data_IF_451825974032
#
_entry.id   IF_451825974032
#
_cell.length_a   1.000
_cell.length_b   1.000
_cell.length_c   1.000
_cell.angle_alpha   90.00
_cell.angle_beta   90.00
_cell.angle_gamma   90.00
#
_symmetry.space_group_name_H-M   'P 1'
#
loop_
_entity.id
_entity.type
_entity.pdbx_description
1 polymer ?
#
# COMPACT_ATOMS: atom_id res chain seq x y z
N UNK A 1 31.33 -18.11 32.84
CA UNK A 1 31.12 -18.33 31.49
C UNK A 1 32.06 -18.73 30.41
N UNK A 2 32.29 -19.81 30.26
CA UNK A 2 33.00 -20.82 29.08
C UNK A 2 32.06 -20.20 27.67
N UNK A 3 32.47 -19.02 26.63
CA UNK A 3 32.26 -19.05 25.21
C UNK A 3 32.92 -20.45 24.86
N UNK A 4 31.81 -21.40 24.65
CA UNK A 4 32.23 -22.52 23.81
C UNK A 4 32.27 -22.24 22.60
N UNK A 5 33.14 -21.77 22.01
CA UNK A 5 33.91 -21.47 20.45
C UNK A 5 33.54 -22.98 19.75
N UNK A 6 32.62 -22.91 19.07
CA UNK A 6 32.56 -24.61 18.25
C UNK A 6 33.80 -24.12 17.29
N UNK A 7 34.33 -25.12 17.07
CA UNK A 7 35.61 -24.98 15.98
C UNK A 7 35.13 -25.07 14.53
N UNK A 8 34.88 -23.88 13.63
CA UNK A 8 34.65 -23.75 12.11
C UNK A 8 34.82 -25.27 11.48
N UNK A 9 35.77 -26.53 11.59
CA UNK A 9 35.38 -27.08 11.05
C UNK A 9 34.32 -28.17 11.57
N UNK A 10 34.32 -28.23 12.87
CA UNK A 10 32.95 -29.23 13.24
C UNK A 10 31.46 -28.46 12.95
N UNK A 11 31.29 -27.26 12.42
CA UNK A 11 30.45 -26.33 11.74
C UNK A 11 30.47 -27.05 10.42
N UNK A 12 31.04 -26.90 9.68
CA UNK A 12 31.05 -27.73 8.36
C UNK A 12 31.33 -28.71 7.96
N UNK A 13 31.31 -29.50 8.90
CA UNK A 13 31.34 -30.91 9.10
C UNK A 13 29.70 -31.49 9.56
N UNK A 14 28.97 -30.35 9.78
CA UNK A 14 27.36 -30.96 10.26
C UNK A 14 26.82 -31.85 9.37
N UNK A 15 26.25 -32.74 9.32
CA UNK A 15 25.12 -33.13 8.62
C UNK A 15 23.83 -33.21 8.90
N UNK A 16 23.02 -31.78 8.12
CA UNK A 16 21.87 -31.68 8.49
C UNK A 16 20.71 -32.34 8.47
N UNK A 17 21.23 -33.84 7.89
CA UNK A 17 20.09 -34.80 7.48
C UNK A 17 20.53 -35.71 8.97
N UNK A 18 21.26 -35.54 9.54
CA UNK A 18 21.34 -36.44 10.68
C UNK A 18 20.24 -36.08 12.08
N UNK A 19 19.64 -37.31 12.32
CA UNK A 19 18.44 -37.42 13.44
C UNK A 19 18.92 -36.34 14.75
N UNK A 20 20.07 -36.25 15.21
CA UNK A 20 20.94 -35.96 16.44
C UNK A 20 20.98 -34.00 15.87
N UNK A 21 21.35 -33.79 14.80
CA UNK A 21 21.43 -32.26 14.22
C UNK A 21 20.07 -32.08 13.85
N UNK A 22 18.68 -32.42 13.28
CA UNK A 22 17.96 -32.05 13.47
C UNK A 22 17.31 -31.96 14.47
N UNK A 23 17.17 -32.50 15.43
CA UNK A 23 16.66 -31.77 16.96
C UNK A 23 17.36 -30.99 17.77
N UNK A 24 18.40 -30.57 17.27
CA UNK A 24 19.47 -29.17 17.52
C UNK A 24 18.45 -27.77 16.34
N UNK A 25 18.36 -28.10 15.06
CA UNK A 25 18.25 -27.11 14.44
C UNK A 25 16.52 -26.92 14.71
N UNK A 26 15.78 -28.05 15.42
CA UNK A 26 14.59 -27.76 15.02
C UNK A 26 14.14 -26.92 17.20
N UNK A 27 14.92 -26.91 17.76
CA UNK A 27 15.61 -26.54 19.25
C UNK A 27 14.72 -24.50 18.85
N UNK A 28 15.25 -24.40 16.98
CA UNK A 28 15.33 -23.15 17.02
C UNK A 28 13.29 -22.52 16.95
N UNK A 29 12.66 -23.66 16.73
CA UNK A 29 11.71 -23.82 16.10
C UNK A 29 11.27 -22.50 14.62
N UNK A 30 11.60 -22.91 14.15
CA UNK A 30 12.14 -21.67 13.11
C UNK A 30 11.74 -20.36 13.17
N UNK A 31 12.03 -19.55 14.56
CA UNK A 31 12.21 -18.40 14.65
C UNK A 31 13.50 -17.67 14.59
N UNK A 32 14.17 -17.97 13.18
CA UNK A 32 15.45 -17.08 13.11
C UNK A 32 15.56 -16.13 12.71
N UNK A 33 14.21 -15.58 12.12
CA UNK A 33 13.67 -14.04 11.93
C UNK A 33 12.14 -14.21 12.50
N UNK A 34 12.27 -13.09 13.53
CA UNK A 34 11.14 -12.73 14.18
C UNK A 34 10.78 -12.03 13.16
N UNK A 35 10.20 -12.31 12.04
CA UNK A 35 9.74 -11.50 10.90
C UNK A 35 8.38 -11.61 10.84
N UNK A 36 7.48 -10.36 11.50
CA UNK A 36 5.89 -10.64 11.47
C UNK A 36 5.79 -10.48 9.88
N UNK A 37 4.86 -11.86 9.92
CA UNK A 37 4.24 -11.99 8.55
C UNK A 37 3.69 -11.01 7.71
N UNK A 38 2.92 -10.51 8.53
CA UNK A 38 1.97 -9.75 8.13
C UNK A 38 2.86 -8.22 7.67
N UNK A 39 4.25 -7.84 8.31
CA UNK A 39 4.92 -6.95 7.67
C UNK A 39 5.62 -7.05 6.58
N UNK A 40 6.50 -8.49 6.58
CA UNK A 40 6.76 -9.16 5.25
C UNK A 40 5.86 -8.93 4.20
N UNK A 41 4.71 -9.87 4.00
CA UNK A 41 3.43 -9.85 3.22
C UNK A 41 3.46 -8.49 2.30
N UNK A 42 3.03 -7.21 3.49
CA UNK A 42 2.66 -5.82 3.02
C UNK A 42 4.05 -5.27 2.34
N UNK A 43 5.20 -5.03 2.87
CA UNK A 43 6.85 -5.01 1.84
C UNK A 43 7.05 -5.65 0.37
N UNK A 44 6.78 -7.11 0.24
CA UNK A 44 6.63 -7.57 -0.87
C UNK A 44 5.26 -7.30 -2.02
N UNK A 45 4.03 -6.80 -1.15
CA UNK A 45 3.13 -5.94 -2.26
C UNK A 45 3.24 -5.00 -2.28
N UNK A 46 4.19 -3.68 -1.67
CA UNK A 46 4.81 -3.02 -2.21
C UNK A 46 5.44 -2.84 -3.26
N UNK A 47 6.78 -4.13 -3.08
CA UNK A 47 7.85 -3.75 -4.29
C UNK A 47 7.51 -4.29 -5.29
N UNK A 48 6.39 -5.33 -5.31
CA UNK A 48 5.68 -5.83 -6.73
C UNK A 48 4.71 -4.65 -7.71
N UNK A 49 3.96 -4.22 -6.78
CA UNK A 49 3.41 -2.74 -7.43
C UNK A 49 4.00 -1.44 -7.34
N UNK A 50 5.27 -1.84 -7.35
CA UNK A 50 6.02 -0.07 -7.32
C UNK A 50 6.65 -0.72 -8.50
N UNK A 51 7.51 -1.74 -8.61
CA UNK A 51 7.98 -2.45 -10.18
C UNK A 51 6.88 -2.53 -11.31
N UNK A 52 6.03 -2.72 -10.72
CA UNK A 52 4.46 -2.73 -12.19
C UNK A 52 4.68 -1.48 -12.19
N UNK A 53 4.20 -0.36 -11.64
CA UNK A 53 4.40 1.32 -12.04
C UNK A 53 5.40 1.52 -12.63
N UNK A 54 6.23 1.51 -12.09
CA UNK A 54 7.93 1.90 -12.84
C UNK A 54 7.73 1.10 -14.13
N UNK A 55 7.09 0.49 -14.72
CA UNK A 55 7.63 -0.74 -16.24
C UNK A 55 6.15 0.53 -16.89
N UNK A 56 4.98 0.33 -16.36
CA UNK A 56 4.42 1.45 -17.06
C UNK A 56 4.63 2.91 -17.45
N UNK A 57 5.30 3.64 -16.42
CA UNK A 57 5.82 4.85 -16.67
C UNK A 57 7.15 4.58 -17.69
N UNK A 58 7.81 3.81 -17.33
CA UNK A 58 8.78 3.67 -18.75
C UNK A 58 7.73 3.71 -20.34
N UNK A 59 7.12 2.83 -20.20
CA UNK A 59 6.36 2.66 -21.35
C UNK A 59 5.17 3.56 -21.68
N UNK A 60 4.58 4.46 -20.74
CA UNK A 60 4.05 5.81 -20.93
C UNK A 60 5.18 7.02 -21.61
N UNK A 61 6.58 7.17 -21.17
CA UNK A 61 7.24 8.13 -21.62
C UNK A 61 7.89 7.64 -22.97
N UNK A 62 8.36 6.27 -23.28
CA UNK A 62 8.56 6.09 -24.53
C UNK A 62 7.74 6.19 -25.64
N UNK A 63 6.08 6.18 -25.19
CA UNK A 63 5.26 6.29 -25.98
C UNK A 63 4.50 7.87 -26.41
N UNK A 64 5.09 8.79 -25.07
CA UNK A 64 4.90 10.10 -25.35
C UNK A 64 6.11 10.67 -26.74
N UNK A 65 6.63 10.05 -27.15
CA UNK A 65 7.56 10.44 -28.42
C UNK A 65 6.74 10.04 -29.71
N UNK A 66 5.81 9.72 -29.95
CA UNK A 66 4.57 9.34 -30.91
C UNK A 66 4.32 10.40 -31.27
N UNK A 67 3.84 10.67 -32.42
CA UNK A 67 2.92 11.76 -33.28
C UNK A 67 1.74 11.53 -32.84
N UNK A 68 0.97 10.05 -32.74
CA UNK A 68 0.14 10.31 -32.09
C UNK A 68 -0.57 10.21 -30.62
N UNK A 69 0.14 10.76 -30.10
CA UNK A 69 0.13 11.27 -28.79
C UNK A 69 -0.78 12.65 -28.65
N UNK A 70 -2.10 12.52 -28.19
CA UNK A 70 -2.37 13.83 -27.60
C UNK A 70 -3.27 13.96 -26.38
N UNK A 71 -2.32 14.93 -26.16
CA UNK A 71 -2.82 15.65 -24.70
C UNK A 71 -4.08 15.73 -24.04
N UNK A 72 -4.44 14.95 -22.76
CA UNK A 72 -5.77 14.59 -22.28
C UNK A 72 -5.83 16.12 -21.44
N UNK A 73 -7.11 17.07 -21.39
CA UNK A 73 -7.41 17.95 -20.16
C UNK A 73 -7.74 17.59 -18.95
N UNK A 74 -7.02 18.31 -17.85
CA UNK A 74 -7.09 17.72 -16.92
C UNK A 74 -8.37 18.07 -15.72
N UNK A 75 -9.93 17.67 -15.94
CA UNK A 75 -10.47 17.86 -15.10
C UNK A 75 -10.46 18.22 -14.11
N UNK A 76 -11.02 19.28 -13.20
CA UNK A 76 -10.63 20.30 -11.92
C UNK A 76 -11.08 19.20 -10.91
N UNK A 77 -11.93 18.05 -11.24
CA UNK A 77 -11.93 17.33 -9.94
C UNK A 77 -10.85 16.37 -9.36
N UNK A 78 -9.90 16.06 -10.75
CA UNK A 78 -8.72 15.59 -10.28
C UNK A 78 -7.93 15.97 -9.16
N UNK A 79 -7.72 17.73 -9.12
CA UNK A 79 -7.05 17.84 -7.92
C UNK A 79 -7.68 18.07 -7.19
N UNK A 80 -9.28 17.93 -6.71
CA UNK A 80 -10.02 17.63 -5.49
C UNK A 80 -9.98 16.40 -5.19
N UNK A 81 -10.06 15.33 -6.03
CA UNK A 81 -9.65 13.64 -5.36
C UNK A 81 -7.82 13.89 -4.86
N UNK A 82 -7.04 14.31 -5.38
CA UNK A 82 -6.13 14.38 -4.72
C UNK A 82 -6.18 15.21 -3.42
N UNK A 83 -6.51 15.97 -3.19
CA UNK A 83 -6.44 16.86 -1.74
C UNK A 83 -7.59 15.96 -0.84
N UNK A 84 -8.32 15.06 -1.20
CA UNK A 84 -8.98 14.01 -0.52
C UNK A 84 -7.93 13.17 0.06
N UNK A 85 -6.99 12.38 -0.61
CA UNK A 85 -6.40 11.38 -0.16
C UNK A 85 -4.80 12.18 0.92
N UNK A 86 -4.07 13.32 0.55
CA UNK A 86 -3.48 14.28 1.12
C UNK A 86 -4.44 14.42 2.29
N UNK A 87 -5.57 14.87 2.77
CA UNK A 87 -6.27 14.87 3.93
C UNK A 87 -6.10 13.17 4.66
N UNK A 88 -6.63 12.16 3.63
CA UNK A 88 -7.19 11.10 4.87
C UNK A 88 -5.34 10.31 5.50
N UNK A 89 -4.46 11.07 4.46
CA UNK A 89 -3.02 10.87 4.80
C UNK A 89 -3.02 11.32 6.52
N UNK A 90 -3.25 12.58 6.42
CA UNK A 90 -2.90 13.39 7.55
C UNK A 90 -3.80 12.68 8.82
N UNK A 91 -4.75 12.22 8.43
CA UNK A 91 -5.49 11.42 9.26
C UNK A 91 -4.87 10.45 9.90
N UNK A 92 -4.27 9.32 9.10
CA UNK A 92 -3.63 8.19 9.32
C UNK A 92 -2.14 8.81 10.67
N UNK A 93 -1.65 9.92 10.16
CA UNK A 93 -0.92 10.14 10.78
C UNK A 93 -1.03 10.72 12.07
N UNK A 94 -2.31 11.08 12.35
CA UNK A 94 -3.12 11.51 13.94
C UNK A 94 -3.21 10.41 14.31
N UNK A 95 -3.85 9.01 13.40
CA UNK A 95 -4.83 7.64 14.22
C UNK A 95 -3.10 7.55 14.90
N UNK A 96 -2.05 7.23 14.32
CA UNK A 96 -0.94 6.34 14.59
C UNK A 96 -0.70 7.16 16.22
N UNK A 97 -0.24 8.74 16.09
CA UNK A 97 -0.27 9.29 17.35
C UNK A 97 -1.52 8.94 18.72
N UNK A 98 -2.35 9.11 18.27
CA UNK A 98 -3.46 8.47 19.26
C UNK A 98 -3.01 7.43 19.69
N UNK A 99 -3.57 6.60 18.46
CA UNK A 99 -3.05 4.57 18.62
C UNK A 99 -1.71 4.91 19.88
N UNK A 100 -0.68 5.42 19.96
CA UNK A 100 0.72 5.22 20.60
C UNK A 100 0.37 5.97 22.07
N UNK A 101 -0.60 6.72 22.32
CA UNK A 101 -1.61 7.64 23.33
C UNK A 101 -2.13 6.64 24.18
N UNK A 102 -2.66 5.64 23.39
CA UNK A 102 -3.75 4.71 23.93
C UNK A 102 -5.31 5.01 24.28
N UNK A 103 -5.69 6.01 23.30
CA UNK A 103 -6.51 6.66 22.62
C UNK A 103 -7.36 6.31 22.09
N UNK A 104 -7.76 4.77 22.11
CA UNK A 104 -8.11 3.88 21.04
C UNK A 104 -10.15 4.91 20.09
N UNK A 105 -10.79 5.36 21.14
CA UNK A 105 -11.78 5.90 20.97
C UNK A 105 -11.93 6.86 20.21
N UNK A 106 -10.71 7.72 19.73
CA UNK A 106 -10.43 9.21 18.91
C UNK A 106 -9.58 8.22 17.57
N UNK A 107 -8.86 7.39 17.97
CA UNK A 107 -8.41 6.60 16.52
C UNK A 107 -9.43 5.78 16.03
N UNK A 108 -10.63 5.21 16.84
CA UNK A 108 -11.59 4.51 15.97
C UNK A 108 -12.76 5.46 14.84
N UNK A 109 -12.67 6.61 15.93
CA UNK A 109 -13.66 7.97 14.70
C UNK A 109 -12.72 7.67 13.68
N UNK A 110 -11.60 8.51 13.56
CA UNK A 110 -10.55 8.84 12.88
C UNK A 110 -10.66 7.78 11.87
N UNK A 111 -10.30 6.51 11.78
CA UNK A 111 -10.54 5.43 11.25
C UNK A 111 -11.69 5.52 10.28
N UNK A 112 -12.88 5.66 10.64
CA UNK A 112 -14.01 5.99 10.21
C UNK A 112 -14.08 7.09 9.00
N UNK A 113 -13.43 8.16 9.78
CA UNK A 113 -12.98 9.40 8.66
C UNK A 113 -12.47 9.04 7.21
N UNK A 114 -11.47 8.19 7.48
CA UNK A 114 -10.45 7.87 6.42
C UNK A 114 -10.95 6.67 5.11
N UNK A 115 -12.06 5.73 6.01
CA UNK A 115 -12.86 5.36 4.94
C UNK A 115 -14.03 5.47 4.36
N UNK A 116 -14.65 7.12 4.63
CA UNK A 116 -15.49 7.94 4.65
C UNK A 116 -14.76 8.33 2.95
N UNK A 117 -13.32 8.74 3.41
CA UNK A 117 -12.36 10.19 2.61
C UNK A 117 -12.35 9.28 1.15
N UNK A 118 -11.45 7.45 1.48
CA UNK A 118 -12.04 6.86 0.50
C UNK A 118 -13.22 6.62 -0.98
N UNK A 119 -13.86 5.94 0.30
CA UNK A 119 -14.61 5.95 -1.09
C UNK A 119 -15.58 7.06 -1.49
N UNK A 120 -15.29 8.16 -1.21
CA UNK A 120 -15.45 9.70 -1.59
C UNK A 120 -14.64 9.44 -3.01
N UNK A 121 -13.54 9.37 -2.73
CA UNK A 121 -12.02 9.53 -3.58
C UNK A 121 -12.67 8.54 -4.73
N UNK A 122 -12.84 7.34 -4.59
CA UNK A 122 -13.42 6.26 -5.66
C UNK A 122 -14.67 6.97 -6.42
N UNK A 123 -15.56 7.64 -5.41
CA UNK A 123 -16.59 8.02 -6.51
C UNK A 123 -16.44 9.04 -7.33
N UNK A 124 -15.63 10.04 -6.70
CA UNK A 124 -15.06 11.48 -7.37
C UNK A 124 -13.98 10.66 -8.75
N UNK A 125 -13.34 9.28 -8.41
CA UNK A 125 -12.65 9.05 -9.27
C UNK A 125 -13.50 8.15 -11.06
N UNK A 126 -14.36 7.91 -10.57
CA UNK A 126 -15.89 7.41 -11.53
C UNK A 126 -16.28 8.48 -12.07
N UNK A 127 -16.64 9.81 -11.09
CA UNK A 127 -17.38 11.01 -12.01
C UNK A 127 -16.22 11.64 -12.66
N UNK A 128 -14.78 11.49 -12.42
CA UNK A 128 -13.88 12.19 -13.72
C UNK A 128 -13.86 11.49 -14.88
N UNK A 129 -14.20 9.83 -14.86
CA UNK A 129 -14.17 9.24 -15.84
C UNK A 129 -15.43 9.34 -16.77
N UNK A 130 -16.50 9.78 -15.90
CA UNK A 130 -17.80 9.91 -17.20
C UNK A 130 -17.90 11.57 -17.69
N UNK A 131 -16.84 12.26 -16.79
CA UNK A 131 -16.62 14.03 -17.62
C UNK A 131 -16.09 13.65 -18.66
N UNK A 132 -15.14 13.03 -18.91
CA UNK A 132 -14.13 12.33 -19.60
C UNK A 132 -14.43 12.00 -20.95
N UNK A 133 -15.51 10.83 -20.87
CA UNK A 133 -16.17 10.37 -21.91
C UNK A 133 -17.37 11.08 -22.12
N UNK A 134 -18.10 11.84 -21.38
CA UNK A 134 -18.66 12.93 -22.41
C UNK A 134 -18.02 14.19 -23.14
N UNK A 135 -17.04 14.37 -22.52
CA UNK A 135 -16.17 15.29 -23.25
C UNK A 135 -15.23 14.20 -24.50
N UNK A 136 -15.74 12.95 -25.27
CA UNK A 136 -15.41 12.25 -25.90
C UNK A 136 -13.89 11.83 -25.96
N UNK A 137 -13.65 12.11 -24.76
CA UNK A 137 -12.02 11.35 -24.74
C UNK A 137 -12.17 9.86 -24.04
N UNK A 138 -12.48 8.82 -24.95
CA UNK A 138 -12.35 7.33 -24.97
C UNK A 138 -11.25 7.08 -24.91
N UNK A 139 -11.01 5.80 -24.12
CA UNK A 139 -10.09 4.58 -24.22
C UNK A 139 -9.41 4.60 -25.22
N UNK A 140 -9.93 4.30 -26.37
CA UNK A 140 -9.59 4.29 -27.31
C UNK A 140 -8.99 5.51 -28.67
N UNK A 141 -8.92 6.70 -28.30
CA UNK A 141 -9.20 8.00 -28.85
C UNK A 141 -7.89 7.99 -28.74
N UNK A 142 -6.65 8.04 -28.37
CA UNK A 142 -5.53 8.43 -27.77
C UNK A 142 -4.54 7.18 -27.19
N UNK A 143 -3.56 6.95 -26.84
CA UNK A 143 -2.67 6.35 -26.45
C UNK A 143 -2.54 7.25 -24.67
N UNK A 144 -2.60 8.60 -24.62
CA UNK A 144 -2.61 9.26 -23.34
C UNK A 144 -3.96 8.66 -22.91
N UNK A 145 -4.93 8.53 -23.69
CA UNK A 145 -6.35 8.53 -22.74
C UNK A 145 -6.14 6.95 -22.45
N UNK A 146 -5.22 5.92 -23.22
CA UNK A 146 -5.43 4.96 -22.58
C UNK A 146 -4.59 4.34 -21.11
N UNK A 147 -3.52 5.31 -21.26
CA UNK A 147 -2.75 5.04 -20.10
C UNK A 147 -3.33 5.97 -18.87
N UNK A 148 -3.93 7.03 -18.82
CA UNK A 148 -4.87 7.63 -17.96
C UNK A 148 -6.15 6.81 -17.39
N UNK A 149 -6.70 5.78 -18.21
CA UNK A 149 -7.59 5.21 -17.29
C UNK A 149 -6.59 3.84 -16.89
N UNK A 150 -5.81 3.07 -17.41
CA UNK A 150 -4.92 2.26 -17.31
C UNK A 150 -4.54 2.35 -15.96
N UNK A 151 -3.76 3.50 -15.37
CA UNK A 151 -3.50 3.95 -14.22
C UNK A 151 -4.13 4.30 -12.99
N UNK A 152 -5.36 4.56 -13.39
CA UNK A 152 -6.20 4.79 -12.64
C UNK A 152 -6.90 3.88 -11.90
N UNK A 153 -7.61 3.14 -13.01
CA UNK A 153 -7.94 1.86 -12.79
C UNK A 153 -6.92 0.83 -11.73
N UNK A 154 -5.67 0.92 -12.09
CA UNK A 154 -4.65 -0.10 -11.76
C UNK A 154 -4.78 0.65 -9.78
N UNK A 155 -4.43 1.67 -9.92
CA UNK A 155 -4.50 2.61 -8.33
C UNK A 155 -5.88 2.55 -7.22
N UNK A 156 -6.95 2.39 -8.64
CA UNK A 156 -8.03 2.15 -7.73
C UNK A 156 -8.19 0.53 -7.02
N UNK A 157 -7.90 -0.35 -7.73
CA UNK A 157 -7.65 -1.95 -7.38
C UNK A 157 -6.98 -1.66 -6.36
N UNK A 158 -5.88 -1.13 -6.31
CA UNK A 158 -4.96 -1.27 -5.33
C UNK A 158 -5.64 -0.48 -3.77
N UNK A 159 -6.09 0.30 -4.29
CA UNK A 159 -6.89 1.61 -2.99
C UNK A 159 -8.36 0.42 -2.40
N UNK A 160 -9.01 -0.49 -3.39
CA UNK A 160 -9.58 -1.57 -2.88
C UNK A 160 -8.89 -2.41 -1.89
N UNK A 161 -8.21 -3.19 -2.54
CA UNK A 161 -7.22 -3.78 -1.77
C UNK A 161 -6.83 -2.95 -0.17
N UNK A 162 -6.50 -1.73 -0.15
CA UNK A 162 -6.52 -1.28 1.33
C UNK A 162 -7.43 -0.67 1.84
N UNK A 163 -8.91 -1.29 1.10
CA UNK A 163 -10.23 -0.68 1.72
C UNK A 163 -10.51 -1.74 2.97
N UNK A 164 -10.19 -3.30 1.66
CA UNK A 164 -10.15 -4.16 2.29
C UNK A 164 -9.58 -4.49 3.93
N UNK A 165 -7.84 -4.28 3.75
CA UNK A 165 -7.28 -4.60 5.18
C UNK A 165 -7.39 -3.39 6.21
N UNK A 166 -8.34 -1.98 5.42
CA UNK A 166 -9.01 -0.98 6.40
C UNK A 166 -9.85 -1.63 7.41
N UNK A 167 -10.90 -2.13 6.28
CA UNK A 167 -12.24 -2.75 7.31
C UNK A 167 -11.69 -3.58 8.73
N UNK A 168 -10.79 -4.74 8.10
CA UNK A 168 -10.18 -5.34 8.88
C UNK A 168 -9.27 -4.79 10.16
N UNK A 169 -9.10 -3.78 10.04
CA UNK A 169 -8.39 -3.19 11.41
C UNK A 169 -9.58 -2.49 11.81
N UNK A 170 -10.25 -1.91 11.48
CA UNK A 170 -11.42 -1.02 12.12
C UNK A 170 -12.30 -2.02 12.88
N UNK A 171 -12.31 -3.17 12.07
CA UNK A 171 -13.41 -4.60 13.20
C UNK A 171 -12.09 -5.26 14.21
N UNK A 172 -10.82 -5.17 13.91
CA UNK A 172 -10.31 -5.46 15.23
C UNK A 172 -10.04 -4.62 16.17
N UNK A 173 -9.91 -3.46 15.88
CA UNK A 173 -10.17 -2.09 16.80
C UNK A 173 -11.02 -1.93 17.25
N UNK A 174 -12.43 -2.34 17.08
CA UNK A 174 -13.90 -2.16 17.12
C UNK A 174 -13.98 -3.41 18.60
N UNK A 175 -13.52 -4.85 18.10
CA UNK A 175 -13.12 -5.59 19.01
C UNK A 175 -12.13 -5.51 20.17
N UNK A 176 -11.81 -4.48 21.00
CA UNK A 176 -10.59 -4.39 21.58
C UNK A 176 -11.08 -5.13 23.19
N UNK A 177 -11.00 -6.18 23.27
CA UNK A 177 -10.36 -6.67 25.08
C UNK A 177 -9.11 -6.37 25.25
N UNK A 178 -8.80 -6.40 26.31
CA UNK A 178 -7.32 -5.77 26.70
C UNK A 178 -6.05 -6.76 26.55
N UNK A 179 -6.31 -7.41 26.05
CA UNK A 179 -5.52 -8.44 25.65
C UNK A 179 -5.04 -7.99 23.96
N UNK A 180 -5.66 -7.05 23.37
CA UNK A 180 -5.60 -6.73 22.23
C UNK A 180 -4.95 -5.93 21.61
N UNK A 181 -4.61 -4.97 22.39
CA UNK A 181 -4.12 -3.52 22.31
C UNK A 181 -2.74 -3.71 21.17
N UNK A 182 -1.75 -4.82 21.77
CA UNK A 182 -0.56 -4.55 21.04
C UNK A 182 -0.60 -4.63 19.47
N UNK A 183 -1.70 -5.96 19.22
CA UNK A 183 -2.04 -6.16 17.56
C UNK A 183 -2.49 -5.45 17.11
N UNK A 184 -3.70 -4.29 18.15
CA UNK A 184 -4.52 -2.89 17.04
C UNK A 184 -3.54 -2.27 16.48
N UNK A 185 -2.36 -1.73 17.46
CA UNK A 185 -1.41 -0.38 17.46
C UNK A 185 -0.37 -1.40 15.90
N UNK A 186 -0.80 -2.15 15.74
CA UNK A 186 0.59 -2.61 15.03
C UNK A 186 -0.14 -2.99 13.54
N UNK A 187 -1.61 -3.49 13.49
CA UNK A 187 -2.34 -3.27 12.27
C UNK A 187 -2.75 -1.96 12.40
N UNK A 188 -2.90 -1.46 12.86
CA UNK A 188 -3.12 0.66 12.28
C UNK A 188 -1.73 0.97 11.83
N UNK A 189 -0.42 0.58 12.50
CA UNK A 189 0.76 0.78 11.63
C UNK A 189 1.03 0.50 10.27
N UNK A 190 0.39 -1.27 9.89
CA UNK A 190 0.70 -1.41 8.77
C UNK A 190 -0.53 -0.85 7.39
N UNK A 191 -1.63 -0.26 7.96
CA UNK A 191 -2.39 -0.02 7.37
C UNK A 191 -1.90 1.38 7.35
N UNK A 192 -1.70 2.55 7.83
CA UNK A 192 -1.11 3.39 7.61
C UNK A 192 0.56 3.49 6.43
N UNK A 193 1.08 2.50 6.88
CA UNK A 193 2.35 2.47 5.62
C UNK A 193 1.52 2.12 4.30
N UNK A 194 0.69 1.30 4.37
CA UNK A 194 0.08 1.20 3.09
C UNK A 194 -0.70 2.43 2.46
N UNK A 195 -1.17 3.11 3.07
CA UNK A 195 -2.24 3.94 2.18
C UNK A 195 -0.75 5.21 2.64
N UNK A 196 0.21 5.79 2.82
CA UNK A 196 0.69 6.54 2.50
C UNK A 196 2.00 6.10 1.30
N UNK A 197 1.83 4.60 0.93
CA UNK A 197 2.40 4.61 -0.29
C UNK A 197 0.88 3.82 -1.19
N UNK A 198 0.11 4.53 -1.08
CA UNK A 198 -1.27 4.68 -2.19
C UNK A 198 -0.93 6.02 -2.48
N UNK A 199 -1.01 6.90 -1.75
CA UNK A 199 -0.45 8.76 -1.87
C UNK A 199 0.44 8.65 -2.28
N UNK A 200 1.69 8.25 -2.45
CA UNK A 200 3.13 8.07 -3.11
C UNK A 200 3.00 8.07 -4.74
N UNK A 201 2.25 6.71 -4.81
CA UNK A 201 1.85 6.18 -6.15
C UNK A 201 1.19 7.35 -6.89
N UNK A 202 -0.31 7.80 -6.22
CA UNK A 202 -1.09 8.52 -6.98
C UNK A 202 -0.52 10.11 -7.39
N UNK A 203 0.47 10.40 -6.39
CA UNK A 203 1.24 12.07 -6.60
C UNK A 203 2.29 11.47 -7.82
N UNK A 204 2.79 10.31 -7.95
CA UNK A 204 3.80 10.18 -8.89
C UNK A 204 2.83 10.04 -10.41
N UNK A 205 1.73 9.19 -10.22
CA UNK A 205 1.04 9.15 -11.66
C UNK A 205 0.23 10.75 -11.76
N UNK A 206 -0.19 10.74 -11.11
CA UNK A 206 -0.81 12.36 -11.13
C UNK A 206 -0.04 13.84 -11.99
N UNK A 207 1.11 13.67 -11.54
CA UNK A 207 2.37 14.42 -11.54
C UNK A 207 2.35 14.35 -12.95
N UNK A 208 3.17 13.04 -13.21
CA UNK A 208 3.41 11.94 -14.87
C UNK A 208 2.32 12.90 -15.70
N UNK A 209 0.69 12.33 -15.17
CA UNK A 209 -0.30 13.46 -16.22
C UNK A 209 0.05 14.83 -16.45
N UNK A 210 0.47 15.32 -15.84
CA UNK A 210 0.54 16.69 -15.26
C UNK A 210 1.66 17.49 -16.16
N UNK A 211 2.45 16.47 -16.81
CA UNK A 211 3.89 17.10 -17.89
C UNK A 211 4.15 16.20 -18.73
N UNK A 212 2.46 15.61 -19.09
CA UNK A 212 2.80 15.12 -20.63
C UNK A 212 1.71 15.53 -21.44
#
# INVERSE_FOLDING_TARGET
MSSNKESIVKLLTQKPWESSQAKVDNLHEGKTFDLNVGKLGLRYLMIVSTIMFCLFIVTYADRMVYDDWVRMPEPFLLWINTLILVISSIFFIRIQLSAKKNNFEKARRELFFIGFLAVLFLIGQLLVWQDLVQAGYYVSGSPANGYFYLFTTLHGFHLLGGLIYWAMTINKVWKLENIVIRKAKHTIELCAIYWHFLLAVWIVLFGLMLFS
#
